data_IF_118381320982
#
_entry.id   IF_118381320982
#
_cell.length_a   1.000
_cell.length_b   1.000
_cell.length_c   1.000
_cell.angle_alpha   90.00
_cell.angle_beta   90.00
_cell.angle_gamma   90.00
#
_symmetry.space_group_name_H-M   'P 1'
#
loop_
_entity.id
_entity.type
_entity.pdbx_description
1 polymer ?
#
# COMPACT_ATOMS: atom_id res chain seq x y z
N UNK A 1 -11.53 4.06 23.01
CA UNK A 1 -10.97 4.76 21.48
C UNK A 1 -9.45 4.05 21.88
N UNK A 2 -9.32 3.22 21.10
CA UNK A 2 -7.25 3.53 20.92
C UNK A 2 -6.68 4.44 20.12
N UNK A 3 -5.43 4.93 20.79
CA UNK A 3 -4.78 5.97 20.04
C UNK A 3 -4.63 6.19 18.96
N UNK A 4 -5.20 7.09 17.84
CA UNK A 4 -4.72 7.32 16.85
C UNK A 4 -2.69 6.84 16.54
N UNK A 5 -2.49 6.08 15.41
CA UNK A 5 -0.94 5.99 15.18
C UNK A 5 -0.33 7.58 14.72
N UNK A 6 0.94 7.96 15.55
CA UNK A 6 1.58 9.15 14.55
C UNK A 6 1.67 8.89 13.15
N UNK A 7 1.39 7.99 12.42
CA UNK A 7 1.51 7.74 10.67
C UNK A 7 0.65 6.96 10.39
N UNK A 8 0.38 6.93 9.05
CA UNK A 8 -0.55 5.90 8.52
C UNK A 8 0.22 5.04 8.17
N UNK A 9 0.18 3.61 8.46
CA UNK A 9 1.23 2.29 7.52
C UNK A 9 1.22 2.76 5.96
N UNK A 10 2.41 2.30 5.48
CA UNK A 10 2.40 1.75 4.31
C UNK A 10 2.28 0.09 3.65
N UNK A 11 2.89 -0.06 2.70
CA UNK A 11 2.41 -1.67 1.99
C UNK A 11 3.72 -2.57 3.07
N UNK A 12 4.59 -1.95 2.82
CA UNK A 12 5.85 -2.79 3.46
C UNK A 12 5.35 -2.75 5.18
N UNK A 13 4.70 -2.00 5.77
CA UNK A 13 4.47 -2.00 7.13
C UNK A 13 3.69 -3.16 7.39
N UNK A 14 2.59 -3.35 6.63
CA UNK A 14 1.19 -4.18 6.86
C UNK A 14 1.72 -5.66 5.92
N UNK A 15 2.54 -5.50 5.31
CA UNK A 15 2.74 -6.99 4.60
C UNK A 15 4.59 -6.94 5.32
N UNK A 16 4.83 -7.57 6.17
CA UNK A 16 6.12 -7.90 6.57
C UNK A 16 6.64 -9.48 5.15
N UNK A 17 7.63 -9.01 4.79
CA UNK A 17 8.13 -9.97 3.48
C UNK A 17 7.64 -9.64 2.57
N UNK A 18 7.00 -8.87 1.24
CA UNK A 18 6.41 -8.64 0.61
C UNK A 18 8.08 -8.27 -0.05
N UNK A 19 8.49 -7.42 0.55
CA UNK A 19 9.34 -6.59 -0.32
C UNK A 19 10.74 -7.82 -0.78
N UNK A 20 10.85 -8.66 0.59
CA UNK A 20 12.14 -9.58 0.15
C UNK A 20 11.81 -10.69 -1.07
N UNK A 21 10.50 -11.00 -1.21
CA UNK A 21 9.56 -11.99 -2.23
C UNK A 21 10.04 -11.23 -3.22
N UNK A 22 9.64 -9.77 -3.79
CA UNK A 22 9.72 -8.77 -4.72
C UNK A 22 11.22 -9.15 -5.09
N UNK A 23 12.14 -8.76 -4.20
CA UNK A 23 13.25 -8.98 -4.59
C UNK A 23 13.90 -10.14 -4.93
N UNK A 24 13.47 -11.13 -4.40
CA UNK A 24 13.85 -12.43 -5.41
C UNK A 24 13.59 -13.05 -6.02
N UNK A 25 12.72 -12.20 -6.83
CA UNK A 25 11.89 -12.22 -8.46
C UNK A 25 12.84 -11.87 -9.41
N UNK A 26 13.06 -12.63 -10.56
CA UNK A 26 14.54 -12.02 -11.62
C UNK A 26 13.26 -10.98 -12.18
N UNK A 27 14.10 -9.95 -12.11
CA UNK A 27 13.76 -8.41 -13.19
C UNK A 27 13.10 -9.10 -14.68
N UNK A 28 12.47 -8.88 -14.84
CA UNK A 28 11.67 -9.36 -16.37
C UNK A 28 11.91 -8.24 -17.56
N UNK A 29 12.21 -7.16 -17.18
CA UNK A 29 12.52 -6.11 -18.38
C UNK A 29 10.95 -5.70 -18.30
N UNK A 30 10.73 -4.61 -19.36
CA UNK A 30 9.83 -3.90 -19.67
C UNK A 30 9.18 -5.00 -20.80
N UNK A 31 7.66 -4.51 -20.75
CA UNK A 31 7.17 -5.70 -22.30
C UNK A 31 7.86 -5.29 -23.11
N UNK A 32 7.64 -5.62 -24.34
CA UNK A 32 7.93 -5.35 -26.00
C UNK A 32 6.89 -5.52 -26.77
N UNK A 33 5.98 -5.82 -26.24
CA UNK A 33 4.61 -5.94 -27.01
C UNK A 33 3.40 -6.40 -25.90
N UNK A 34 2.12 -5.76 -26.07
CA UNK A 34 0.95 -6.25 -25.75
C UNK A 34 0.87 -7.70 -25.52
N UNK A 35 1.08 -8.56 -26.36
CA UNK A 35 1.04 -10.11 -26.27
C UNK A 35 1.93 -10.54 -25.23
N UNK A 36 2.94 -10.47 -25.30
CA UNK A 36 4.09 -10.18 -23.84
C UNK A 36 4.22 -9.88 -22.74
N UNK A 37 2.87 -8.71 -22.66
CA UNK A 37 2.13 -7.89 -21.15
C UNK A 37 1.32 -8.92 -21.15
N UNK A 38 0.33 -9.36 -21.89
CA UNK A 38 -0.30 -10.41 -21.39
C UNK A 38 -0.52 -11.50 -20.77
N UNK A 39 0.87 -12.19 -20.92
CA UNK A 39 1.60 -13.73 -20.39
C UNK A 39 1.75 -13.51 -19.02
N UNK A 40 2.01 -12.18 -19.06
CA UNK A 40 2.35 -11.71 -17.18
C UNK A 40 1.28 -11.54 -16.42
N UNK A 41 0.32 -10.52 -16.70
CA UNK A 41 -0.66 -9.88 -16.22
C UNK A 41 -1.89 -9.72 -16.83
N UNK A 42 -3.23 -9.83 -16.41
CA UNK A 42 -4.26 -9.41 -17.21
C UNK A 42 -4.47 -7.67 -17.66
N UNK A 43 -5.12 -7.55 -18.84
CA UNK A 43 -4.92 -6.44 -19.31
C UNK A 43 -5.47 -5.12 -18.83
N UNK A 44 -6.79 -4.96 -17.53
CA UNK A 44 -6.73 -4.11 -17.00
C UNK A 44 -6.34 -4.06 -15.68
N UNK A 45 -5.36 -4.44 -14.90
CA UNK A 45 -4.63 -4.90 -13.84
C UNK A 45 -4.47 -3.06 -13.78
N UNK A 46 -3.31 -3.10 -14.30
CA UNK A 46 -2.97 -1.66 -13.65
C UNK A 46 -3.46 -0.32 -13.81
N UNK A 47 -4.58 -0.69 -15.06
CA UNK A 47 -5.96 0.55 -15.28
C UNK A 47 -6.36 0.90 -13.75
N UNK A 48 -7.09 -0.51 -13.17
CA UNK A 48 -7.55 -0.48 -12.57
C UNK A 48 -6.72 -0.11 -10.66
N UNK A 49 -6.00 -0.57 -10.38
CA UNK A 49 -4.92 -0.39 -9.53
C UNK A 49 -4.79 1.40 -9.36
N UNK A 50 -4.29 2.07 -10.58
CA UNK A 50 -4.06 3.48 -10.55
C UNK A 50 -5.35 3.99 -10.46
N UNK A 51 -6.68 3.84 -10.74
CA UNK A 51 -7.85 4.57 -10.60
C UNK A 51 -8.19 4.57 -9.40
N UNK A 52 -8.22 3.12 -8.05
CA UNK A 52 -8.32 3.38 -7.20
C UNK A 52 -7.57 4.13 -6.06
N UNK A 53 -5.79 4.46 -6.62
CA UNK A 53 -5.02 5.31 -5.57
C UNK A 53 -5.20 6.72 -6.04
N UNK A 54 -5.60 6.92 -7.70
CA UNK A 54 -6.15 7.92 -7.86
C UNK A 54 -7.08 8.94 -7.32
N UNK A 55 -8.17 7.51 -6.71
CA UNK A 55 -9.25 8.28 -6.30
C UNK A 55 -9.15 8.33 -4.14
N UNK A 56 -7.94 7.64 -4.02
CA UNK A 56 -7.92 7.71 -2.72
C UNK A 56 -6.97 9.36 -2.39
N UNK A 57 -5.89 10.04 -3.26
CA UNK A 57 -5.33 10.90 -3.62
C UNK A 57 -6.44 11.67 -4.05
N UNK A 58 -7.15 12.08 -4.91
CA UNK A 58 -8.17 12.76 -4.77
C UNK A 58 -8.98 13.41 -4.06
N UNK A 59 -9.54 12.41 -3.10
CA UNK A 59 -10.32 12.47 -2.01
C UNK A 59 -9.49 12.78 -1.04
N UNK A 60 -8.03 13.01 -0.67
CA UNK A 60 -7.21 13.40 0.50
C UNK A 60 -7.38 14.85 0.12
N UNK A 61 -6.96 15.57 -1.33
CA UNK A 61 -7.00 16.87 -1.42
C UNK A 61 -8.22 17.43 -1.31
N UNK A 62 -9.10 17.12 -1.87
CA UNK A 62 -10.54 17.71 -1.79
C UNK A 62 -11.31 17.90 -0.54
N UNK A 63 -10.86 17.22 0.37
CA UNK A 63 -11.48 16.72 1.81
C UNK A 63 -10.92 17.20 3.02
N UNK A 64 -8.79 16.79 2.79
CA UNK A 64 -8.28 17.08 3.76
C UNK A 64 -8.21 16.10 4.99
N UNK A 65 -9.42 14.74 4.37
CA UNK A 65 -8.78 13.65 4.91
C UNK A 65 -8.95 12.56 4.24
N UNK A 66 -9.40 11.50 4.69
CA UNK A 66 -9.39 9.86 4.41
C UNK A 66 -9.78 8.75 4.97
N UNK A 67 -10.88 8.15 4.57
CA UNK A 67 -11.54 7.09 5.79
C UNK A 67 -10.74 6.25 5.34
N UNK A 68 -10.22 5.65 3.66
CA UNK A 68 -9.69 4.62 3.38
C UNK A 68 -8.36 4.82 2.51
N UNK A 69 -7.33 4.19 3.00
CA UNK A 69 -6.00 4.02 2.35
C UNK A 69 -5.11 3.32 1.68
N UNK A 70 -5.74 2.21 1.26
CA UNK A 70 -5.94 1.24 0.46
C UNK A 70 -7.06 0.54 -0.15
N UNK A 71 -6.79 -0.49 -1.40
CA UNK A 71 -7.63 -0.87 -1.46
C UNK A 71 -7.24 -2.39 -2.48
N UNK A 72 -7.89 -3.58 -2.03
CA UNK A 72 -7.76 -5.20 -2.67
C UNK A 72 -8.55 -4.74 -4.18
N UNK A 73 -8.46 -5.10 -5.15
CA UNK A 73 -9.10 -5.48 -6.06
C UNK A 73 -8.68 -7.17 -6.94
N UNK A 74 -9.71 -7.15 -7.20
CA UNK A 74 -10.04 -8.90 -7.64
C UNK A 74 -10.82 -8.36 -8.98
N UNK A 75 -10.07 -8.86 -9.95
CA UNK A 75 -11.06 -8.73 -11.61
C UNK A 75 -11.95 -9.92 -11.49
N UNK A 76 -11.63 -10.75 -11.04
CA UNK A 76 -11.86 -12.37 -11.71
C UNK A 76 -13.61 -12.46 -11.03
N UNK A 77 -13.52 -11.59 -10.03
CA UNK A 77 -15.03 -11.46 -9.27
C UNK A 77 -15.46 -10.46 -9.27
N UNK A 78 -15.00 -9.36 -9.53
CA UNK A 78 -15.06 -7.80 -9.86
C UNK A 78 -15.53 -7.04 -8.79
N UNK A 79 -14.44 -7.57 -7.02
CA UNK A 79 -14.77 -7.00 -6.12
C UNK A 79 -13.68 -6.30 -5.74
N UNK A 80 -14.13 -5.20 -5.21
CA UNK A 80 -13.23 -4.28 -4.52
C UNK A 80 -13.24 -4.35 -3.39
N UNK A 81 -12.41 -4.45 -2.17
CA UNK A 81 -12.63 -4.04 -1.11
C UNK A 81 -11.57 -3.37 -0.15
N UNK A 82 -12.06 -2.23 0.09
CA UNK A 82 -11.58 -1.12 1.41
C UNK A 82 -10.45 -1.50 2.36
N UNK A 83 -9.32 -0.93 2.35
CA UNK A 83 -8.72 -0.89 3.20
C UNK A 83 -9.02 -0.06 4.29
N UNK A 84 -9.44 0.40 5.07
CA UNK A 84 -10.06 1.48 6.34
C UNK A 84 -9.01 1.93 7.14
N UNK A 85 -8.92 2.98 7.50
CA UNK A 85 -8.02 3.83 8.61
C UNK A 85 -8.97 3.51 9.68
N UNK A 86 -8.22 2.32 10.34
CA UNK A 86 -8.61 1.49 11.68
C UNK A 86 -7.17 0.70 12.13
N UNK A 87 -7.14 1.60 13.19
CA UNK A 87 -6.21 0.68 14.03
C UNK A 87 -5.98 -0.49 14.25
N UNK A 88 -7.61 -1.19 14.41
CA UNK A 88 -7.99 -2.38 15.05
C UNK A 88 -7.75 -3.56 14.36
N UNK A 89 -8.08 -3.14 12.53
CA UNK A 89 -7.75 -3.68 11.73
C UNK A 89 -6.35 -4.45 11.02
N UNK A 90 -5.32 -2.85 11.26
CA UNK A 90 -4.14 -3.01 11.33
C UNK A 90 -3.33 -4.00 12.11
N UNK A 91 -3.64 -4.02 13.49
CA UNK A 91 -3.09 -4.62 14.29
C UNK A 91 -3.71 -6.34 14.11
N UNK A 92 -4.86 -6.53 13.54
CA UNK A 92 -5.17 -7.69 12.91
C UNK A 92 -4.01 -8.63 11.72
N UNK A 93 -3.79 -7.54 11.14
CA UNK A 93 -2.53 -7.50 10.07
C UNK A 93 -0.91 -8.02 10.84
N UNK A 94 -1.10 -8.08 12.09
CA UNK A 94 0.48 -8.24 12.70
C UNK A 94 1.00 -6.71 12.85
N UNK A 95 0.48 -5.71 12.34
CA UNK A 95 1.16 -4.42 12.39
C UNK A 95 1.32 -3.72 13.76
N UNK A 96 2.85 -3.06 13.91
CA UNK A 96 2.38 -2.69 15.06
C UNK A 96 3.59 -1.15 14.76
N UNK A 97 3.16 -0.30 15.45
CA UNK A 97 3.72 1.22 15.16
C UNK A 97 5.48 1.22 16.09
N UNK A 98 6.10 1.99 15.01
CA UNK A 98 7.32 2.09 15.03
C UNK A 98 7.73 3.09 15.81
N UNK A 99 7.92 2.63 17.35
CA UNK A 99 8.73 4.25 17.99
C UNK A 99 9.68 5.17 17.86
N UNK A 100 9.14 6.47 18.02
CA UNK A 100 9.80 7.71 17.38
C UNK A 100 11.67 7.50 17.70
N UNK A 101 12.23 7.56 16.18
CA UNK A 101 13.73 7.50 17.55
C UNK A 101 14.13 8.69 17.98
N UNK A 102 14.63 8.05 19.40
CA UNK A 102 14.89 9.37 19.91
C UNK A 102 15.79 9.83 19.48
N UNK A 103 16.29 11.68 18.69
CA UNK A 103 17.10 12.17 18.75
C UNK A 103 18.27 12.06 19.67
N UNK A 104 19.36 11.10 19.33
CA UNK A 104 20.37 11.23 20.23
C UNK A 104 21.08 12.57 20.09
N UNK A 105 20.62 14.36 20.57
CA UNK A 105 21.15 15.18 20.62
C UNK A 105 22.88 14.91 20.56
N UNK A 106 23.34 15.07 19.77
CA UNK A 106 24.86 15.84 19.16
C UNK A 106 25.50 16.41 19.66
N UNK A 107 26.27 15.93 20.99
CA UNK A 107 26.40 16.90 21.29
C UNK A 107 27.71 17.50 20.72
N UNK A 108 27.49 18.67 19.98
CA UNK A 108 28.74 19.47 19.11
C UNK A 108 29.73 19.71 20.65
N UNK A 109 31.01 18.92 20.20
CA UNK A 109 32.13 19.29 20.57
C UNK A 109 33.06 20.47 19.50
#
# INVERSE_FOLDING_TARGET
MKSCPPYLPHVLDLYEGIMEDEARKLYQGPSCSLQEALTRQDLFVNQWVATCALEIMWTMFRRGQIMVHGAFVNLSTMTVRPLPVNPAVWESMGWKPRKPRKESHRKAA
#
